data_IF_440001311847
#
_entry.id   IF_440001311847
#
_cell.length_a   1.000
_cell.length_b   1.000
_cell.length_c   1.000
_cell.angle_alpha   90.00
_cell.angle_beta   90.00
_cell.angle_gamma   90.00
#
_symmetry.space_group_name_H-M   'P 1'
#
loop_
_entity.id
_entity.type
_entity.pdbx_description
1 polymer ?
#
# COMPACT_ATOMS: atom_id res chain seq x y z
N UNK A 1 -55.48 -15.63 41.78
CA UNK A 1 -53.77 -15.14 41.64
C UNK A 1 -53.20 -15.73 40.31
N UNK A 2 -53.63 -14.58 39.33
CA UNK A 2 -52.73 -15.36 38.14
C UNK A 2 -51.42 -14.29 37.96
N UNK A 3 -50.54 -15.69 37.55
CA UNK A 3 -48.83 -15.43 37.40
C UNK A 3 -48.76 -14.82 36.17
N UNK A 4 -48.56 -13.53 35.81
CA UNK A 4 -47.92 -12.93 34.41
C UNK A 4 -46.85 -13.29 33.99
N UNK A 5 -46.41 -13.94 33.55
CA UNK A 5 -44.77 -14.14 33.05
C UNK A 5 -44.37 -13.43 31.70
N UNK A 6 -43.51 -12.22 32.43
CA UNK A 6 -43.00 -11.38 31.30
C UNK A 6 -42.12 -12.37 30.47
N UNK A 7 -42.52 -12.23 29.05
CA UNK A 7 -40.99 -12.66 28.05
C UNK A 7 -40.13 -11.57 27.62
N UNK A 8 -39.18 -11.73 27.93
CA UNK A 8 -38.06 -10.53 27.46
C UNK A 8 -37.89 -11.23 26.17
N UNK A 9 -37.85 -10.47 25.29
CA UNK A 9 -37.79 -9.94 23.78
C UNK A 9 -36.16 -9.92 23.72
N UNK A 10 -35.61 -11.12 23.31
CA UNK A 10 -34.59 -10.92 22.76
C UNK A 10 -34.62 -10.38 20.87
N UNK A 11 -33.63 -9.11 21.18
CA UNK A 11 -33.43 -8.27 20.37
C UNK A 11 -32.53 -8.60 18.83
N UNK A 12 -32.71 -8.53 18.02
CA UNK A 12 -32.03 -9.31 16.43
C UNK A 12 -30.72 -8.91 16.70
N UNK A 13 -30.08 -10.30 16.48
CA UNK A 13 -28.47 -10.01 16.35
C UNK A 13 -28.00 -8.65 15.13
N UNK A 14 -27.54 -7.80 15.70
CA UNK A 14 -26.46 -6.82 15.11
C UNK A 14 -25.90 -8.00 14.20
N UNK A 15 -26.13 -7.72 12.62
CA UNK A 15 -25.23 -8.16 11.61
C UNK A 15 -24.39 -7.38 11.55
N UNK A 16 -23.04 -7.67 12.11
CA UNK A 16 -21.97 -7.35 11.87
C UNK A 16 -21.56 -7.09 10.22
N UNK A 17 -21.80 -6.38 9.72
CA UNK A 17 -21.09 -6.40 8.34
C UNK A 17 -19.71 -6.73 8.63
N UNK A 18 -19.20 -7.98 7.76
CA UNK A 18 -17.35 -8.09 8.29
C UNK A 18 -17.56 -7.80 6.53
N UNK A 19 -16.72 -6.24 6.44
CA UNK A 19 -16.32 -5.69 5.29
C UNK A 19 -14.90 -6.63 5.04
N UNK A 20 -15.06 -7.15 3.92
CA UNK A 20 -13.73 -8.16 2.88
C UNK A 20 -12.64 -7.59 3.34
N UNK A 21 -11.45 -7.80 3.96
CA UNK A 21 -9.83 -6.74 3.87
C UNK A 21 -9.34 -7.21 2.44
N UNK A 22 -8.57 -5.59 2.08
CA UNK A 22 -7.83 -5.64 0.89
C UNK A 22 -7.12 -6.68 1.10
N UNK A 23 -6.45 -6.91 1.58
CA UNK A 23 -5.44 -7.86 1.95
C UNK A 23 -5.70 -8.69 3.51
N UNK A 24 -5.48 -10.30 3.59
CA UNK A 24 -5.52 -10.73 4.59
C UNK A 24 -4.10 -11.77 4.39
N UNK A 25 -3.18 -11.61 5.94
CA UNK A 25 -2.35 -12.88 5.91
C UNK A 25 -2.60 -13.95 7.33
N UNK A 26 -2.64 -15.01 7.34
CA UNK A 26 -2.96 -15.80 8.25
C UNK A 26 -1.52 -16.52 8.29
N UNK A 27 -0.84 -16.46 9.59
CA UNK A 27 0.66 -17.27 10.24
C UNK A 27 1.75 -17.42 8.76
N UNK A 28 2.14 -16.39 8.11
CA UNK A 28 2.75 -16.51 6.79
C UNK A 28 4.21 -16.22 7.40
N UNK A 29 4.89 -17.16 6.91
CA UNK A 29 6.36 -17.55 6.84
C UNK A 29 6.39 -17.38 5.60
N UNK A 30 8.12 -17.16 5.55
CA UNK A 30 8.85 -16.95 4.56
C UNK A 30 10.16 -16.83 4.34
N UNK A 31 11.35 -18.01 3.68
CA UNK A 31 12.62 -17.38 3.50
C UNK A 31 13.40 -17.57 2.76
N UNK A 32 14.69 -16.46 2.38
CA UNK A 32 15.38 -17.00 1.24
C UNK A 32 16.56 -18.34 1.47
N UNK A 33 16.58 -18.84 0.99
CA UNK A 33 17.35 -20.38 1.37
C UNK A 33 17.22 -20.62 3.14
N UNK A 34 18.40 -20.61 3.66
CA UNK A 34 18.08 -20.67 5.64
C UNK A 34 17.71 -19.47 6.62
N UNK A 35 17.72 -18.15 5.49
CA UNK A 35 17.97 -17.35 6.46
C UNK A 35 15.78 -16.38 6.05
N UNK A 36 15.08 -16.98 7.38
CA UNK A 36 13.76 -16.58 7.57
C UNK A 36 13.63 -14.80 7.21
N UNK A 37 12.54 -14.33 6.65
CA UNK A 37 12.41 -12.75 6.23
C UNK A 37 11.54 -12.37 6.98
N UNK A 38 10.60 -13.36 6.96
CA UNK A 38 9.21 -13.04 7.76
C UNK A 38 8.80 -14.43 8.19
N UNK A 39 7.96 -14.40 9.39
CA UNK A 39 7.45 -15.52 10.58
C UNK A 39 6.33 -14.90 11.13
N UNK A 40 5.61 -16.16 11.35
CA UNK A 40 4.06 -16.12 11.71
C UNK A 40 3.72 -14.68 11.75
N UNK A 41 3.37 -14.35 10.45
CA UNK A 41 2.51 -13.00 10.53
C UNK A 41 1.21 -13.46 9.88
N UNK A 42 0.52 -12.84 10.99
CA UNK A 42 -0.94 -12.13 10.92
C UNK A 42 -1.40 -11.00 10.84
N UNK A 43 -2.14 -10.61 9.68
CA UNK A 43 -2.19 -9.25 9.93
C UNK A 43 -3.60 -9.42 8.24
N UNK A 44 -4.42 -8.21 9.06
CA UNK A 44 -5.25 -7.63 7.80
C UNK A 44 -5.22 -6.61 7.54
N UNK A 45 -5.82 -5.73 6.20
CA UNK A 45 -5.64 -4.23 5.74
C UNK A 45 -6.97 -4.24 5.06
N UNK A 46 -7.42 -3.35 5.69
CA UNK A 46 -9.21 -3.25 5.21
C UNK A 46 -8.43 -2.52 4.11
N UNK A 47 -10.19 -2.31 3.15
CA UNK A 47 -10.14 -1.91 1.74
C UNK A 47 -10.77 -0.10 2.23
N UNK A 48 -9.97 0.65 1.85
CA UNK A 48 -9.50 2.40 2.25
C UNK A 48 -8.37 2.56 3.49
N UNK A 49 -7.83 1.52 3.74
CA UNK A 49 -6.81 1.52 4.98
C UNK A 49 -5.51 2.42 4.10
N UNK A 50 -5.14 3.59 4.86
CA UNK A 50 -3.63 3.95 4.93
C UNK A 50 -2.93 2.96 5.93
N UNK A 51 -2.19 2.11 5.58
CA UNK A 51 -1.11 1.15 6.53
C UNK A 51 0.04 2.10 5.98
N UNK A 52 0.81 2.31 7.07
CA UNK A 52 2.01 2.36 7.19
C UNK A 52 2.91 1.08 8.01
N UNK A 53 4.21 0.79 7.33
CA UNK A 53 4.72 -0.40 7.30
C UNK A 53 6.25 -0.28 7.46
N UNK A 54 6.68 -0.39 8.78
CA UNK A 54 7.65 0.31 9.56
C UNK A 54 9.26 -0.85 9.83
N UNK A 55 9.65 -0.42 10.27
CA UNK A 55 10.88 -1.57 10.91
C UNK A 55 12.39 -1.29 10.64
N UNK A 56 13.01 -2.10 10.95
CA UNK A 56 14.78 -1.87 10.85
C UNK A 56 15.03 -2.08 9.49
N UNK A 57 16.01 -1.82 8.69
CA UNK A 57 16.80 -2.26 7.74
C UNK A 57 17.07 -3.74 7.56
N UNK A 58 16.63 -4.84 6.77
CA UNK A 58 16.53 -6.18 6.67
C UNK A 58 15.67 -6.52 7.50
N UNK A 59 14.34 -5.94 8.07
CA UNK A 59 13.46 -6.21 8.80
C UNK A 59 12.27 -7.43 8.07
N UNK A 60 12.11 -7.07 6.96
CA UNK A 60 11.36 -8.01 6.12
C UNK A 60 10.36 -7.22 5.38
N UNK A 61 10.34 -5.87 5.25
CA UNK A 61 9.05 -5.36 4.81
C UNK A 61 9.00 -5.21 3.47
N UNK A 62 10.00 -5.18 2.66
CA UNK A 62 9.83 -5.32 0.92
C UNK A 62 9.39 -7.02 1.42
N UNK A 63 10.08 -7.98 1.75
CA UNK A 63 9.58 -9.29 1.78
C UNK A 63 7.95 -9.57 1.59
N UNK A 64 7.21 -8.88 2.93
CA UNK A 64 6.56 -8.73 3.05
C UNK A 64 5.11 -7.92 2.28
N UNK A 65 5.45 -7.02 2.13
CA UNK A 65 4.82 -6.04 0.83
C UNK A 65 4.75 -7.17 -0.23
N UNK A 66 5.80 -8.01 -0.68
CA UNK A 66 6.06 -8.73 -1.73
C UNK A 66 4.78 -9.97 -1.58
N UNK A 67 4.85 -10.37 -0.72
CA UNK A 67 4.32 -11.85 -0.14
C UNK A 67 2.43 -11.12 -0.41
N UNK A 68 2.48 -9.92 0.33
CA UNK A 68 1.36 -9.50 0.37
C UNK A 68 0.51 -9.04 -0.92
N UNK A 69 1.54 -8.97 -1.84
CA UNK A 69 0.97 -8.85 -3.47
C UNK A 69 0.73 -9.79 -4.48
N UNK A 70 1.55 -10.72 -3.45
CA UNK A 70 1.87 -12.29 -4.71
C UNK A 70 2.36 -12.28 -5.41
N UNK A 71 3.66 -11.22 -5.18
CA UNK A 71 5.23 -11.37 -5.90
C UNK A 71 5.79 -12.46 -5.18
N UNK A 72 5.70 -12.85 -4.10
CA UNK A 72 6.34 -14.16 -3.45
C UNK A 72 5.16 -15.06 -3.00
N UNK A 73 5.37 -16.36 -3.38
CA UNK A 73 4.40 -17.41 -2.33
C UNK A 73 5.03 -17.78 -1.21
N UNK A 74 4.43 -17.89 -0.31
CA UNK A 74 4.70 -17.99 1.32
C UNK A 74 5.10 -19.46 1.11
N UNK A 75 6.22 -19.64 2.21
CA UNK A 75 6.54 -21.49 2.67
C UNK A 75 5.26 -21.89 3.42
N UNK A 76 4.42 -21.13 4.45
CA UNK A 76 3.50 -21.27 4.96
C UNK A 76 3.15 -20.64 5.34
N UNK A 77 1.66 -21.09 5.90
CA UNK A 77 0.37 -19.98 6.29
C UNK A 77 -0.47 -19.76 4.44
N UNK A 78 -1.06 -18.24 4.64
CA UNK A 78 -2.26 -18.51 3.29
C UNK A 78 -1.85 -16.78 3.30
N UNK A 79 -2.28 -16.21 1.96
CA UNK A 79 -2.84 -14.82 1.76
C UNK A 79 -3.88 -14.77 0.66
N UNK A 80 -4.83 -13.64 1.03
CA UNK A 80 -5.97 -13.45 0.52
C UNK A 80 -5.90 -12.11 0.22
N UNK A 81 -6.45 -11.82 -1.23
CA UNK A 81 -6.48 -10.68 -1.92
C UNK A 81 -7.68 -10.38 -1.75
N UNK A 82 -8.50 -9.21 -1.94
CA UNK A 82 -9.91 -9.00 -2.14
C UNK A 82 -11.01 -10.46 -1.72
N UNK A 83 -10.22 -11.30 -0.63
CA UNK A 83 -11.18 -12.04 -0.40
C UNK A 83 -10.90 -13.20 -1.26
N UNK A 84 -9.87 -12.88 -2.16
CA UNK A 84 -9.59 -14.54 -3.00
C UNK A 84 -8.19 -15.23 -2.68
N UNK A 85 -7.93 -16.09 -2.30
CA UNK A 85 -6.36 -16.53 -2.06
C UNK A 85 -6.02 -16.27 -3.17
N UNK A 86 -4.63 -15.78 -3.00
CA UNK A 86 -3.27 -15.46 -3.99
C UNK A 86 -3.48 -15.99 -5.15
N UNK A 87 -2.97 -17.44 -4.88
CA UNK A 87 -3.30 -18.56 -5.99
C UNK A 87 -4.04 -18.32 -6.83
N UNK A 88 -5.12 -17.90 -6.64
CA UNK A 88 -6.28 -17.90 -7.49
C UNK A 88 -6.92 -16.29 -8.48
N UNK A 89 -6.28 -15.38 -7.27
CA UNK A 89 -6.54 -13.80 -7.83
C UNK A 89 -5.74 -13.85 -9.22
N UNK A 90 -6.42 -12.79 -10.30
CA UNK A 90 -6.16 -13.18 -11.44
C UNK A 90 -6.43 -11.57 -11.86
N UNK A 91 -6.97 -10.70 -10.99
CA UNK A 91 -7.11 -9.19 -11.16
C UNK A 91 -6.50 -8.17 -10.69
N UNK A 92 -4.86 -8.82 -11.10
CA UNK A 92 -3.98 -7.87 -10.61
C UNK A 92 -3.75 -6.47 -10.95
N UNK A 93 -4.51 -5.57 -12.13
CA UNK A 93 -4.82 -4.51 -12.70
C UNK A 93 -5.20 -3.50 -11.20
N UNK A 94 -6.08 -4.54 -10.36
CA UNK A 94 -6.56 -3.59 -9.26
C UNK A 94 -5.20 -3.19 -8.18
N UNK A 95 -4.44 -3.81 -8.32
CA UNK A 95 -3.18 -3.86 -7.44
C UNK A 95 -1.83 -2.56 -8.36
N UNK A 96 -1.72 -1.17 -7.99
CA UNK A 96 -0.59 0.09 -8.70
C UNK A 96 0.89 -0.32 -7.44
N UNK A 97 1.77 -1.01 -8.28
CA UNK A 97 3.00 -0.97 -7.00
C UNK A 97 4.14 0.07 -7.44
N UNK A 98 4.44 0.64 -6.77
CA UNK A 98 6.01 1.20 -7.20
C UNK A 98 7.17 1.15 -5.89
N UNK A 99 7.82 0.49 -7.11
CA UNK A 99 9.33 0.12 -6.21
C UNK A 99 10.19 0.99 -6.03
N UNK A 100 10.89 0.93 -4.91
CA UNK A 100 12.13 1.99 -4.97
C UNK A 100 13.18 1.78 -6.07
N UNK A 101 13.64 0.48 -6.68
CA UNK A 101 14.36 0.90 -7.98
C UNK A 101 13.30 1.24 -8.84
N UNK A 102 12.03 1.67 -9.55
CA UNK A 102 10.86 1.87 -10.09
C UNK A 102 11.38 3.64 -10.33
N UNK A 103 11.55 4.04 -9.02
CA UNK A 103 11.96 5.68 -9.04
C UNK A 103 13.93 6.06 -9.34
N UNK A 104 14.18 4.76 -8.76
CA UNK A 104 15.92 5.29 -8.98
C UNK A 104 16.62 5.21 -10.28
N UNK A 105 15.87 4.01 -11.39
CA UNK A 105 16.94 3.50 -12.51
C UNK A 105 16.09 4.87 -13.58
N UNK A 106 16.97 5.76 -13.84
CA UNK A 106 16.99 6.64 -14.77
C UNK A 106 17.92 6.23 -16.17
N UNK A 107 16.76 5.66 -16.51
CA UNK A 107 17.22 5.62 -18.05
C UNK A 107 16.69 4.61 -19.17
N UNK A 108 16.45 3.63 -18.99
CA UNK A 108 16.15 2.26 -19.93
C UNK A 108 15.09 2.46 -20.55
N UNK A 109 14.06 3.10 -20.17
CA UNK A 109 12.67 3.37 -20.77
C UNK A 109 12.33 4.11 -21.83
N UNK A 110 12.72 4.10 -23.15
CA UNK A 110 12.16 5.17 -24.39
C UNK A 110 11.19 5.39 -24.60
N UNK A 111 10.22 5.88 -23.30
CA UNK A 111 8.67 5.63 -23.61
C UNK A 111 8.62 7.39 -22.90
N UNK A 112 7.12 8.33 -23.23
CA UNK A 112 6.85 9.03 -23.09
C UNK A 112 5.73 8.71 -21.72
N UNK A 113 5.79 10.07 -20.81
CA UNK A 113 4.91 9.63 -19.73
C UNK A 113 3.48 9.01 -20.20
N UNK A 114 2.86 9.55 -21.07
CA UNK A 114 1.85 9.11 -21.71
C UNK A 114 1.34 7.69 -22.27
N UNK A 115 2.84 7.24 -22.68
CA UNK A 115 2.88 5.98 -23.31
C UNK A 115 2.92 4.77 -21.95
N UNK A 116 3.65 5.48 -20.93
CA UNK A 116 3.65 4.61 -19.59
C UNK A 116 2.55 4.54 -18.54
N UNK A 117 1.64 5.52 -18.69
CA UNK A 117 0.13 5.82 -17.80
C UNK A 117 -0.66 4.85 -18.53
N UNK A 118 -0.20 5.19 -20.19
CA UNK A 118 -1.75 4.01 -21.02
C UNK A 118 -1.16 2.57 -21.29
N UNK A 119 0.08 2.29 -20.96
CA UNK A 119 0.71 0.76 -19.97
C UNK A 119 -0.68 0.09 -18.80
N UNK A 120 -1.08 0.76 -18.23
CA UNK A 120 -2.05 0.79 -17.36
C UNK A 120 -3.16 0.10 -17.80
N UNK A 121 -3.64 0.15 -18.49
CA UNK A 121 -4.79 0.08 -19.61
C UNK A 121 -4.66 -1.08 -20.14
N UNK A 122 -3.73 -2.13 -20.26
CA UNK A 122 -3.42 -3.38 -21.12
C UNK A 122 -3.97 -4.24 -20.43
N UNK A 123 -4.50 -4.35 -19.28
CA UNK A 123 -4.78 -5.43 -18.15
C UNK A 123 -6.08 -5.51 -18.65
N UNK A 124 -7.04 -4.23 -19.09
CA UNK A 124 -8.26 -4.22 -19.02
C UNK A 124 -8.55 -4.60 -20.66
N UNK A 125 -7.57 -4.08 -21.40
CA UNK A 125 -7.94 -4.40 -23.41
C UNK A 125 -7.38 -5.50 -23.54
N UNK A 126 -6.78 -6.54 -22.88
CA UNK A 126 -5.97 -7.84 -23.30
C UNK A 126 -5.81 -7.50 -24.49
N UNK A 127 -5.99 -8.38 -25.90
CA UNK A 127 -5.49 -8.60 -26.93
C UNK A 127 -6.16 -7.77 -28.07
N UNK A 128 -7.29 -6.85 -27.63
CA UNK A 128 -7.68 -5.72 -28.02
C UNK A 128 -7.10 -3.96 -28.28
N UNK A 129 -7.70 -3.45 -28.93
CA UNK A 129 -7.39 -2.06 -29.19
C UNK A 129 -7.85 -1.15 -28.22
N UNK A 130 -6.93 -0.04 -27.88
CA UNK A 130 -7.04 0.68 -26.95
C UNK A 130 -8.66 1.33 -27.78
N UNK A 131 -9.38 2.16 -26.90
CA UNK A 131 -10.85 2.78 -26.78
C UNK A 131 -10.56 4.14 -26.91
N UNK A 132 -11.53 5.06 -26.84
CA UNK A 132 -11.51 6.61 -26.87
C UNK A 132 -11.89 6.61 -24.99
N UNK A 133 -11.94 5.93 -24.58
CA UNK A 133 -12.57 6.05 -22.77
C UNK A 133 -10.83 5.22 -22.45
N UNK A 134 -10.25 4.56 -23.12
CA UNK A 134 -8.69 4.14 -22.38
C UNK A 134 -8.02 5.11 -22.49
N UNK A 135 -8.20 6.16 -23.56
CA UNK A 135 -7.42 7.62 -23.53
C UNK A 135 -7.94 8.44 -22.31
N UNK A 136 -9.07 8.84 -22.61
CA UNK A 136 -9.77 9.42 -21.64
C UNK A 136 -9.33 9.16 -20.18
N UNK A 137 -9.16 7.55 -19.69
CA UNK A 137 -9.13 7.52 -18.37
C UNK A 137 -7.78 7.97 -18.22
N UNK A 138 -6.51 7.25 -19.17
CA UNK A 138 -5.12 7.92 -19.14
C UNK A 138 -5.22 9.45 -18.75
N UNK A 139 -5.98 10.76 -20.15
CA UNK A 139 -5.86 12.01 -19.27
C UNK A 139 -6.67 12.00 -18.16
N UNK A 140 -7.39 11.23 -17.37
CA UNK A 140 -7.77 12.05 -16.16
C UNK A 140 -7.02 11.37 -15.14
N UNK A 141 -6.05 10.44 -15.56
CA UNK A 141 -5.09 9.98 -14.30
C UNK A 141 -3.96 10.93 -14.31
N UNK A 142 -3.36 11.59 -15.58
CA UNK A 142 -2.45 12.84 -15.24
C UNK A 142 -2.53 13.98 -15.00
N UNK A 143 -3.94 14.19 -14.84
CA UNK A 143 -4.52 15.46 -14.35
C UNK A 143 -4.37 15.27 -12.97
N UNK A 144 -5.42 14.02 -12.02
CA UNK A 144 -5.33 13.58 -10.96
C UNK A 144 -3.82 13.66 -9.96
N UNK A 145 -2.85 13.19 -11.11
CA UNK A 145 -1.37 13.54 -10.51
C UNK A 145 -0.39 14.40 -10.77
N UNK A 146 -1.41 15.51 -11.29
CA UNK A 146 -0.69 17.00 -11.80
C UNK A 146 0.67 17.13 -12.43
N UNK A 147 0.90 15.89 -13.89
CA UNK A 147 1.82 16.19 -14.81
C UNK A 147 1.13 15.89 -16.25
N UNK A 148 -0.27 16.47 -16.42
CA UNK A 148 -0.96 16.46 -17.76
C UNK A 148 0.14 17.47 -18.52
N UNK A 149 0.16 18.00 -18.77
CA UNK A 149 1.83 18.55 -19.17
C UNK A 149 2.96 18.17 -19.62
N UNK A 150 3.80 17.09 -18.66
CA UNK A 150 4.47 16.47 -18.89
C UNK A 150 4.14 15.20 -20.22
N UNK A 151 2.75 15.16 -20.56
CA UNK A 151 2.69 13.79 -21.39
C UNK A 151 3.66 13.62 -22.12
N UNK A 152 4.16 14.59 -23.22
CA UNK A 152 4.74 13.92 -24.18
C UNK A 152 6.35 14.03 -23.97
N UNK A 153 6.38 13.99 -22.66
CA UNK A 153 8.36 14.19 -22.31
C UNK A 153 8.53 12.50 -22.03
N UNK A 154 9.72 12.28 -21.73
CA UNK A 154 10.34 11.12 -22.19
C UNK A 154 10.18 10.88 -20.32
N UNK A 155 10.20 9.50 -19.51
CA UNK A 155 9.83 9.40 -18.46
C UNK A 155 11.39 9.73 -18.18
N UNK A 156 12.45 9.59 -18.31
CA UNK A 156 14.06 9.68 -18.63
C UNK A 156 14.45 10.93 -18.40
N UNK A 157 13.45 11.83 -18.70
CA UNK A 157 14.06 13.45 -18.55
C UNK A 157 13.25 13.93 -17.43
N UNK A 158 12.33 13.02 -16.55
CA UNK A 158 11.31 13.79 -15.53
C UNK A 158 12.37 13.56 -14.47
N UNK A 159 12.22 14.21 -13.27
CA UNK A 159 12.47 14.68 -12.02
C UNK A 159 12.82 13.44 -11.14
N UNK A 160 12.75 13.05 -9.92
CA UNK A 160 12.40 11.79 -9.10
C UNK A 160 10.93 11.58 -8.98
N UNK A 161 10.41 12.83 -8.40
CA UNK A 161 9.13 13.20 -7.64
C UNK A 161 8.00 13.22 -9.15
N UNK A 162 7.80 13.68 -10.17
CA UNK A 162 7.64 13.51 -11.42
C UNK A 162 7.27 12.22 -11.87
N UNK A 163 8.51 11.67 -11.79
CA UNK A 163 8.87 10.09 -12.47
C UNK A 163 7.69 8.79 -11.26
N UNK A 164 7.67 9.20 -9.79
CA UNK A 164 6.78 9.31 -9.05
C UNK A 164 4.99 9.49 -9.46
N UNK A 165 5.02 10.67 -9.58
CA UNK A 165 3.73 10.78 -10.39
C UNK A 165 3.47 9.75 -11.23
N UNK A 166 3.95 9.72 -12.22
CA UNK A 166 3.63 8.99 -13.30
C UNK A 166 3.83 7.62 -13.40
N UNK A 167 4.31 6.88 -12.35
CA UNK A 167 3.76 5.61 -11.90
C UNK A 167 2.68 5.68 -10.81
N UNK A 168 2.14 6.53 -10.43
CA UNK A 168 0.79 6.59 -9.36
C UNK A 168 -0.55 6.67 -10.92
N UNK A 169 0.02 7.53 -11.85
CA UNK A 169 -1.08 7.85 -12.85
C UNK A 169 -1.41 6.28 -14.03
N UNK A 170 -0.32 5.36 -13.68
CA UNK A 170 -0.50 4.41 -14.30
C UNK A 170 -0.82 3.19 -13.53
N UNK A 171 -0.78 3.63 -12.07
CA UNK A 171 -1.73 2.91 -11.32
C UNK A 171 -3.40 2.70 -11.62
N UNK A 172 -3.32 4.40 -11.01
CA UNK A 172 -4.80 5.03 -11.58
C UNK A 172 -5.42 4.53 -12.77
N UNK A 173 -4.75 4.64 -14.06
CA UNK A 173 -5.12 4.07 -15.14
C UNK A 173 -5.43 3.04 -15.51
N UNK A 174 -4.83 1.98 -14.88
CA UNK A 174 -5.03 0.83 -14.66
C UNK A 174 -6.38 0.40 -13.05
N UNK A 175 -7.09 1.24 -12.82
CA UNK A 175 -8.76 1.59 -11.86
C UNK A 175 -7.94 0.70 -11.10
N UNK A 176 -6.71 0.91 -10.58
CA UNK A 176 -6.36 0.24 -8.73
C UNK A 176 -6.66 0.37 -7.44
N UNK A 177 -7.45 -0.79 -6.84
CA UNK A 177 -8.20 -0.25 -5.94
C UNK A 177 -7.20 -0.19 -4.50
N UNK A 178 -5.94 -0.62 -5.01
CA UNK A 178 -4.64 -0.50 -3.91
C UNK A 178 -3.55 -0.04 -4.54
N UNK A 179 -2.89 1.08 -3.13
CA UNK A 179 -1.35 1.54 -4.42
C UNK A 179 -0.15 1.30 -3.66
N UNK A 180 0.68 0.10 -3.27
CA UNK A 180 1.46 -0.39 -2.98
C UNK A 180 2.66 0.35 -3.17
N UNK A 181 4.20 0.91 -1.59
CA UNK A 181 4.57 1.83 -2.14
C UNK A 181 6.19 1.32 -1.72
N UNK A 182 6.78 1.20 -2.15
CA UNK A 182 8.45 0.67 -1.58
C UNK A 182 9.46 2.16 -1.47
N UNK A 183 9.41 2.82 -0.27
CA UNK A 183 10.39 4.03 -0.07
C UNK A 183 10.08 4.59 -1.33
N UNK A 184 9.04 5.06 -1.58
CA UNK A 184 8.96 5.99 -3.35
C UNK A 184 9.64 7.29 -2.90
N UNK A 185 10.14 8.25 -1.68
CA UNK A 185 10.61 9.45 -1.56
C UNK A 185 12.16 9.21 -1.92
N UNK A 186 12.88 8.14 -2.20
CA UNK A 186 14.10 8.01 -1.43
C UNK A 186 15.03 9.24 -2.88
N UNK A 187 15.72 10.33 -2.43
CA UNK A 187 16.15 11.25 -3.78
C UNK A 187 15.24 12.16 -4.30
N UNK A 188 14.33 12.38 -3.60
CA UNK A 188 12.95 13.70 -3.55
C UNK A 188 13.10 14.72 -2.76
N UNK A 189 13.41 16.01 -3.86
CA UNK A 189 13.39 17.09 -2.59
C UNK A 189 12.12 16.84 -2.08
N UNK A 190 12.37 17.76 -0.73
CA UNK A 190 11.27 18.54 0.22
C UNK A 190 9.85 18.67 -0.16
N UNK A 191 9.87 19.57 -0.87
CA UNK A 191 8.66 20.53 -1.47
C UNK A 191 7.64 19.71 -2.49
N UNK A 192 8.39 18.53 -3.66
CA UNK A 192 8.21 17.93 -4.38
C UNK A 192 7.53 16.11 -3.13
N UNK A 193 8.39 16.28 -1.83
CA UNK A 193 8.03 14.98 -1.50
C UNK A 193 6.58 15.57 -0.42
N UNK A 194 6.52 16.75 -0.10
CA UNK A 194 5.21 17.16 0.40
C UNK A 194 4.07 16.98 -0.51
N UNK A 195 4.27 17.42 -1.60
CA UNK A 195 3.52 17.19 -2.64
C UNK A 195 2.86 16.13 -2.90
N UNK A 196 3.98 14.70 -3.01
CA UNK A 196 3.80 14.14 -3.16
C UNK A 196 2.86 13.21 -2.09
N UNK A 197 3.14 13.27 -1.03
CA UNK A 197 2.09 12.49 0.29
C UNK A 197 0.90 13.53 0.26
N UNK A 198 0.75 14.50 0.41
CA UNK A 198 -0.70 15.25 -0.35
C UNK A 198 -1.37 14.54 -0.89
N UNK A 199 -0.75 14.19 -2.27
CA UNK A 199 -1.11 13.47 -3.31
C UNK A 199 -1.98 11.81 -2.60
N UNK A 200 -1.20 11.20 -2.04
CA UNK A 200 -1.68 9.66 -1.37
C UNK A 200 -3.02 10.06 -0.49
N UNK A 201 -2.60 11.30 0.77
CA UNK A 201 -3.80 11.36 1.49
C UNK A 201 -5.13 11.52 0.15
N UNK A 202 -4.86 12.27 -0.53
CA UNK A 202 -6.32 12.94 -1.56
C UNK A 202 -7.04 11.51 -2.00
N UNK A 203 -5.73 10.89 -2.56
CA UNK A 203 -5.93 9.12 -3.24
C UNK A 203 -6.94 8.18 -2.17
N UNK A 204 -6.07 8.22 -1.08
CA UNK A 204 -6.69 8.01 0.02
C UNK A 204 -8.20 8.22 0.34
N UNK A 205 -8.35 9.45 0.68
CA UNK A 205 -9.80 10.11 1.08
C UNK A 205 -10.76 9.86 -0.20
N UNK A 206 -10.46 8.98 -1.28
CA UNK A 206 -11.46 8.92 -2.69
C UNK A 206 -11.30 7.16 -2.27
N UNK A 207 -10.87 6.38 -1.49
CA UNK A 207 -11.25 5.00 -0.87
C UNK A 207 -10.05 4.18 -1.73
N UNK A 208 -8.77 4.50 -2.25
CA UNK A 208 -8.43 3.64 -2.25
C UNK A 208 -6.99 3.31 -1.35
N UNK A 209 -6.91 2.03 -1.22
CA UNK A 209 -5.87 1.86 0.06
C UNK A 209 -4.83 1.72 -0.33
N UNK A 210 -3.81 2.50 0.80
CA UNK A 210 -2.36 2.48 0.54
C UNK A 210 -1.89 1.79 1.72
N UNK A 211 -0.77 1.38 1.37
CA UNK A 211 0.24 0.21 1.74
C UNK A 211 1.79 1.29 1.64
N UNK A 212 2.63 2.13 2.73
CA UNK A 212 3.35 2.73 2.17
C UNK A 212 4.75 2.42 3.47
N UNK A 213 5.71 2.12 2.69
CA UNK A 213 6.56 1.88 3.31
C UNK A 213 7.97 3.02 3.66
N UNK A 214 8.45 3.39 4.48
CA UNK A 214 8.93 4.49 4.41
C UNK A 214 9.99 4.24 5.63
N UNK A 215 10.81 5.28 5.51
CA UNK A 215 12.38 5.27 6.72
C UNK A 215 11.91 6.15 8.00
N UNK A 216 11.06 7.26 7.24
CA UNK A 216 10.82 8.41 8.61
C UNK A 216 9.54 7.75 9.40
N UNK A 217 9.42 7.65 10.36
CA UNK A 217 8.41 7.58 11.30
C UNK A 217 7.23 8.31 11.31
N UNK A 218 8.04 9.57 11.64
CA UNK A 218 7.27 11.04 11.95
C UNK A 218 6.35 10.56 10.24
N UNK A 219 6.98 10.92 9.14
CA UNK A 219 6.04 10.68 8.07
C UNK A 219 4.52 9.83 8.25
N UNK A 220 4.93 8.74 8.38
CA UNK A 220 4.30 7.22 8.49
C UNK A 220 3.38 7.42 9.81
N UNK A 221 3.45 7.75 10.97
CA UNK A 221 2.76 8.49 12.07
C UNK A 221 1.75 9.52 12.25
N UNK A 222 1.78 10.65 10.97
CA UNK A 222 1.29 11.80 10.60
C UNK A 222 0.11 11.50 9.40
N UNK A 223 0.29 10.47 8.42
CA UNK A 223 -0.39 10.28 7.48
C UNK A 223 -1.05 8.62 7.50
N UNK A 224 -0.55 7.76 8.10
CA UNK A 224 -0.90 6.49 8.15
C UNK A 224 -2.14 6.39 8.82
N UNK A 225 -3.38 5.53 9.23
CA UNK A 225 -4.55 5.38 9.97
C UNK A 225 -3.98 4.30 10.97
N UNK A 226 -3.46 3.31 10.14
CA UNK A 226 -3.06 1.97 11.39
C UNK A 226 -1.26 1.88 10.65
N UNK A 227 -0.62 1.24 11.53
CA UNK A 227 0.89 0.66 11.54
C UNK A 227 1.13 -0.21 11.63
N UNK A 228 1.68 -1.42 10.65
CA UNK A 228 2.70 -2.77 11.16
C UNK A 228 3.71 -2.17 11.66
N UNK A 229 4.30 -2.67 12.04
CA UNK A 229 5.84 -2.52 12.56
C UNK A 229 6.21 -4.11 12.91
N UNK A 230 7.54 -4.35 11.95
CA UNK A 230 7.80 -5.41 11.86
C UNK A 230 9.41 -5.49 12.12
N UNK A 231 10.28 -6.96 12.66
CA UNK A 231 11.32 -7.30 12.41
C UNK A 231 11.39 -8.49 12.56
N UNK A 232 11.31 -9.06 11.27
CA UNK A 232 10.85 -10.96 10.90
C UNK A 232 9.86 -11.08 11.38
N UNK A 233 9.20 -10.81 12.94
CA UNK A 233 7.56 -10.97 13.06
C UNK A 233 6.90 -9.48 13.58
N UNK A 234 5.95 -9.83 13.98
CA UNK A 234 4.56 -8.27 14.01
C UNK A 234 4.91 -8.46 15.30
N UNK A 235 5.30 -7.02 15.70
CA UNK A 235 5.75 -6.39 16.74
C UNK A 235 4.32 -5.10 17.21
N UNK A 236 3.70 -4.58 16.03
CA UNK A 236 2.41 -4.55 16.22
C UNK A 236 1.98 -4.40 14.83
N UNK A 237 0.37 -4.38 15.51
CA UNK A 237 -0.27 -4.35 13.89
C UNK A 237 -1.66 -3.01 14.74
N UNK A 238 -2.30 -2.10 14.32
CA UNK A 238 -3.14 -1.26 14.76
C UNK A 238 -3.26 -0.03 14.35
N UNK A 239 -4.22 0.93 15.54
CA UNK A 239 -3.86 2.22 14.89
C UNK A 239 -2.87 3.16 15.47
N UNK A 240 -2.75 4.00 14.37
CA UNK A 240 -1.25 5.08 14.81
C UNK A 240 -1.31 5.93 16.07
N UNK A 241 -2.57 5.59 16.74
CA UNK A 241 -2.05 6.42 18.31
C UNK A 241 -2.02 5.21 19.39
N UNK A 242 -2.28 3.83 19.32
CA UNK A 242 -1.54 2.72 20.16
C UNK A 242 -0.21 2.39 19.50
N UNK A 243 0.10 2.50 18.32
CA UNK A 243 0.93 2.62 18.18
C UNK A 243 2.35 3.89 19.18
N UNK A 244 1.92 5.25 18.56
CA UNK A 244 3.03 6.17 19.75
C UNK A 244 3.07 5.43 21.04
N UNK A 245 1.87 4.97 21.25
CA UNK A 245 2.08 4.96 23.05
C UNK A 245 2.39 3.54 23.35
N UNK A 246 2.62 2.44 22.67
CA UNK A 246 3.83 1.13 22.62
C UNK A 246 4.80 1.03 22.73
N UNK A 247 5.87 0.10 22.80
CA UNK A 247 6.91 0.07 22.99
C UNK A 247 7.23 -1.03 21.80
N UNK A 248 6.51 -1.35 20.53
CA UNK A 248 6.80 -1.49 19.70
C UNK A 248 8.21 -1.16 18.55
N UNK A 249 8.26 0.30 18.93
CA UNK A 249 9.56 0.46 18.19
C UNK A 249 10.71 0.40 18.75
N UNK A 250 11.34 0.39 20.14
CA UNK A 250 11.93 0.04 20.90
C UNK A 250 12.29 -1.48 20.75
N UNK A 251 11.15 -2.28 21.19
CA UNK A 251 11.28 -4.00 20.53
C UNK A 251 11.87 -4.54 19.50
N UNK A 252 11.34 -3.64 18.20
CA UNK A 252 11.66 -4.01 16.82
C UNK A 252 13.00 -3.32 16.48
N UNK A 253 13.25 -2.23 16.97
CA UNK A 253 14.66 -1.98 16.60
C UNK A 253 15.68 -1.92 17.51
N UNK A 254 15.40 -3.00 18.97
CA UNK A 254 16.27 -3.27 19.88
C UNK A 254 17.33 -1.91 20.48
N UNK A 255 16.33 -1.12 20.69
CA UNK A 255 17.13 0.41 21.07
C UNK A 255 16.35 0.78 22.04
N UNK A 256 17.03 0.79 23.41
CA UNK A 256 16.78 1.36 24.82
C UNK A 256 16.51 2.77 24.72
N UNK A 257 16.08 3.38 24.05
CA UNK A 257 16.11 4.89 24.02
C UNK A 257 15.09 5.71 23.93
N UNK A 258 14.89 6.93 23.96
CA UNK A 258 13.68 7.08 24.75
C UNK A 258 13.11 8.26 23.08
N UNK A 259 12.27 7.82 22.23
CA UNK A 259 11.73 8.52 21.25
C UNK A 259 11.51 9.72 21.60
N UNK A 260 12.39 11.16 20.94
CA UNK A 260 12.20 12.09 21.53
C UNK A 260 11.26 13.11 20.72
N UNK A 261 10.25 13.36 21.50
CA UNK A 261 9.26 14.33 21.02
C UNK A 261 9.84 15.72 20.76
N UNK A 262 9.53 15.83 19.19
CA UNK A 262 9.89 17.36 18.96
C UNK A 262 8.46 17.65 19.06
N UNK A 263 8.41 18.73 20.17
CA UNK A 263 7.59 19.96 20.22
C UNK A 263 7.08 21.17 19.55
N UNK A 264 6.53 21.61 18.04
CA UNK A 264 6.88 22.63 17.57
C UNK A 264 5.05 23.85 17.85
#
# INVERSE_FOLDING_TARGET
>A
MRNEHTKHGAGPPSTVHTVTPAISLDDVTFAYGDKIAVRDITLDVEAGEFLGLIGPNGSGKTTLLHLMLGLHEPDSGSVELFGEPIAEFDDGHRIGYVSQQSTSQSGSMPVTVRENVTMGRFAHVGHSRLTAHDYETVDEALETVDIADLADRRMSALSGGQRQRAYIARALASEADLLALDEPTVGVDAESRDAFYKLLDDLNADGITIILIEHDIGVVTDRANRIACINTELFHHGDTESFVDSDALTEAYGVSGRVVHHDH
#
